data_IF_659796846998
#
_entry.id   IF_659796846998
#
_cell.length_a   1.000
_cell.length_b   1.000
_cell.length_c   1.000
_cell.angle_alpha   90.00
_cell.angle_beta   90.00
_cell.angle_gamma   90.00
#
_symmetry.space_group_name_H-M   'P 1'
#
loop_
_entity.id
_entity.type
_entity.pdbx_description
1 polymer ?
#
# COMPACT_ATOMS: atom_id res chain seq x y z
N UNK A 1 -20.21 -32.56 -41.42
CA UNK A 1 -19.98 -31.26 -40.39
C UNK A 1 -19.16 -31.42 -39.13
N UNK A 2 -18.66 -32.82 -39.10
CA UNK A 2 -18.08 -32.89 -37.55
C UNK A 2 -16.75 -32.69 -37.56
N UNK A 3 -15.99 -33.21 -38.69
CA UNK A 3 -14.44 -32.85 -39.23
C UNK A 3 -13.90 -31.56 -38.74
N UNK A 4 -14.86 -30.83 -38.92
CA UNK A 4 -13.92 -29.27 -38.57
C UNK A 4 -14.53 -28.78 -37.02
N UNK A 5 -15.21 -29.39 -36.70
CA UNK A 5 -14.98 -28.83 -35.27
C UNK A 5 -13.75 -29.51 -34.35
N UNK A 6 -13.09 -31.11 -34.86
CA UNK A 6 -12.16 -31.49 -34.04
C UNK A 6 -10.70 -30.69 -34.27
N UNK A 7 -10.77 -30.22 -35.59
CA UNK A 7 -9.91 -29.58 -36.20
C UNK A 7 -9.75 -28.38 -35.22
N UNK A 8 -10.63 -27.25 -34.67
CA UNK A 8 -11.05 -26.43 -34.01
C UNK A 8 -10.46 -26.22 -32.63
N UNK A 9 -11.16 -27.84 -31.47
CA UNK A 9 -10.85 -28.14 -30.86
C UNK A 9 -9.48 -28.45 -30.60
N UNK A 10 -8.50 -29.38 -31.19
CA UNK A 10 -7.43 -29.21 -30.99
C UNK A 10 -6.85 -27.90 -31.22
N UNK A 11 -7.20 -27.08 -32.12
CA UNK A 11 -6.03 -26.16 -32.41
C UNK A 11 -6.95 -24.66 -30.87
N UNK A 12 -7.88 -25.07 -30.19
CA UNK A 12 -8.17 -24.12 -29.22
C UNK A 12 -7.48 -24.90 -28.07
N UNK A 13 -7.43 -26.02 -27.80
CA UNK A 13 -6.55 -27.05 -26.94
C UNK A 13 -4.81 -26.65 -27.03
N UNK A 14 -4.14 -26.30 -28.28
CA UNK A 14 -2.84 -25.88 -28.22
C UNK A 14 -2.97 -24.77 -27.95
N UNK A 15 -3.62 -23.78 -28.43
CA UNK A 15 -3.73 -22.33 -27.64
C UNK A 15 -3.58 -22.60 -26.31
N UNK A 16 -4.24 -22.88 -25.63
CA UNK A 16 -4.76 -22.89 -24.20
C UNK A 16 -3.55 -23.82 -23.56
N UNK A 17 -2.69 -24.26 -24.32
CA UNK A 17 -1.39 -25.10 -24.09
C UNK A 17 -0.45 -23.51 -23.76
N UNK A 18 -0.64 -23.16 -25.13
CA UNK A 18 0.37 -21.69 -25.57
C UNK A 18 0.05 -20.62 -24.52
N UNK A 19 -1.03 -20.19 -24.41
CA UNK A 19 -2.21 -19.23 -22.90
C UNK A 19 -1.96 -19.92 -21.64
N UNK A 20 -1.77 -21.19 -21.23
CA UNK A 20 -1.60 -21.37 -19.83
C UNK A 20 -0.86 -20.73 -19.26
N UNK A 21 -0.93 -20.16 -18.10
CA UNK A 21 0.07 -19.79 -17.37
C UNK A 21 1.72 -20.34 -17.80
N UNK A 22 2.40 -19.84 -18.56
CA UNK A 22 4.14 -19.91 -18.71
C UNK A 22 4.28 -19.15 -17.51
N UNK A 23 4.22 -19.99 -16.74
CA UNK A 23 5.66 -19.73 -15.38
C UNK A 23 6.57 -19.07 -16.37
N UNK A 24 6.37 -17.26 -16.03
CA UNK A 24 7.18 -16.26 -16.68
C UNK A 24 8.41 -16.27 -16.23
N UNK A 25 8.80 -17.48 -15.50
CA UNK A 25 10.22 -17.33 -14.61
C UNK A 25 11.34 -16.51 -15.83
N UNK A 26 11.08 -16.14 -16.73
CA UNK A 26 12.35 -15.56 -17.37
C UNK A 26 12.06 -14.01 -17.50
N UNK A 27 11.05 -13.86 -16.87
CA UNK A 27 10.61 -12.30 -16.55
C UNK A 27 11.40 -11.34 -15.08
N UNK A 28 11.47 -12.10 -14.38
CA UNK A 28 11.93 -11.83 -12.79
C UNK A 28 13.63 -11.57 -12.86
N UNK A 29 14.27 -10.16 -12.35
CA UNK A 29 15.81 -10.52 -11.81
C UNK A 29 16.09 -11.32 -11.11
N UNK A 30 17.36 -12.32 -11.32
CA UNK A 30 17.71 -13.79 -11.05
C UNK A 30 18.53 -12.40 -9.52
N UNK A 31 18.11 -13.05 -8.51
CA UNK A 31 18.47 -12.62 -7.03
C UNK A 31 18.61 -13.78 -5.96
N UNK A 32 18.28 -14.90 -6.51
CA UNK A 32 18.34 -15.65 -5.47
C UNK A 32 19.53 -15.65 -4.67
N UNK A 33 20.86 -15.48 -5.47
CA UNK A 33 22.16 -15.31 -3.95
C UNK A 33 22.59 -13.79 -4.40
N UNK A 34 21.72 -12.85 -3.98
CA UNK A 34 21.67 -11.52 -4.42
C UNK A 34 22.25 -11.21 -2.63
N UNK A 35 23.19 -10.35 -2.49
CA UNK A 35 23.74 -9.60 -1.24
C UNK A 35 22.53 -8.45 -1.16
N UNK A 36 22.70 -7.82 0.28
CA UNK A 36 21.30 -7.18 0.57
C UNK A 36 22.09 -5.90 -0.41
N UNK A 37 22.69 -5.39 -0.37
CA UNK A 37 23.31 -4.01 -1.02
C UNK A 37 23.30 -3.89 -2.22
N UNK A 38 23.05 -5.27 -3.42
CA UNK A 38 22.83 -4.90 -4.10
C UNK A 38 21.22 -5.23 -4.83
N UNK A 39 20.31 -5.65 -3.57
CA UNK A 39 18.98 -5.57 -3.55
C UNK A 39 18.45 -3.53 -3.32
N UNK A 40 19.30 -3.23 -2.39
CA UNK A 40 19.08 -1.61 -2.21
C UNK A 40 19.43 -0.92 -3.42
N UNK A 41 20.23 -1.44 -3.66
CA UNK A 41 20.95 -0.06 -4.80
C UNK A 41 19.59 -0.81 -6.29
N UNK A 42 19.17 -1.86 -6.50
CA UNK A 42 18.01 -2.46 -7.30
C UNK A 42 16.47 -1.60 -7.38
N UNK A 43 16.45 -1.34 -5.38
CA UNK A 43 15.14 -0.72 -4.91
C UNK A 43 15.18 1.26 -5.38
N UNK A 44 16.12 1.52 -5.90
CA UNK A 44 16.48 3.09 -6.48
C UNK A 44 16.49 2.38 -7.68
N UNK A 45 15.92 1.93 -8.58
CA UNK A 45 15.46 1.71 -9.46
C UNK A 45 13.82 0.86 -9.93
N UNK A 46 12.53 1.30 -9.45
CA UNK A 46 11.60 0.61 -9.55
C UNK A 46 10.96 -0.10 -11.09
N UNK A 47 10.94 -0.93 -11.11
CA UNK A 47 10.06 -1.83 -11.66
C UNK A 47 9.93 -2.83 -11.63
N UNK A 48 9.10 -3.53 -12.04
CA UNK A 48 7.97 -5.04 -11.71
C UNK A 48 9.50 -5.81 -11.62
N UNK A 49 10.22 -6.26 -12.53
CA UNK A 49 11.40 -7.04 -12.64
C UNK A 49 11.89 -7.32 -11.47
N UNK A 50 12.61 -5.79 -11.06
CA UNK A 50 13.07 -5.69 -9.60
C UNK A 50 12.33 -5.73 -8.65
N UNK A 51 11.23 -5.59 -8.00
CA UNK A 51 10.73 -6.06 -6.93
C UNK A 51 9.74 -7.44 -7.22
N UNK A 52 9.95 -8.08 -8.09
CA UNK A 52 9.80 -9.69 -8.38
C UNK A 52 10.28 -10.18 -7.91
N UNK A 53 11.81 -10.18 -8.75
CA UNK A 53 13.40 -10.55 -8.40
C UNK A 53 13.29 -10.72 -6.49
N UNK A 54 13.46 -9.41 -6.41
CA UNK A 54 13.58 -8.45 -4.68
C UNK A 54 12.58 -10.07 -3.57
N UNK A 55 11.07 -9.71 -4.04
CA UNK A 55 10.01 -10.57 -3.47
C UNK A 55 10.91 -11.90 -3.33
N UNK A 56 10.97 -13.07 -3.93
CA UNK A 56 11.51 -14.19 -4.43
C UNK A 56 12.96 -14.10 -3.09
N UNK A 57 13.92 -12.80 -3.47
CA UNK A 57 15.20 -12.91 -2.29
C UNK A 57 14.60 -12.48 -0.96
N UNK A 58 13.64 -12.01 -0.68
CA UNK A 58 13.36 -11.55 0.72
C UNK A 58 12.54 -12.90 1.28
N UNK A 59 11.36 -13.59 0.12
CA UNK A 59 10.66 -14.76 0.91
C UNK A 59 11.40 -16.12 1.43
N UNK A 60 12.44 -16.24 0.36
CA UNK A 60 14.27 -16.95 1.12
C UNK A 60 14.95 -16.55 1.70
N UNK A 61 15.10 -15.82 2.24
CA UNK A 61 16.21 -15.08 3.12
C UNK A 61 16.36 -15.45 4.30
N UNK A 62 17.26 -16.22 5.00
CA UNK A 62 17.26 -16.47 6.50
C UNK A 62 17.50 -15.18 7.42
N UNK A 63 17.89 -15.41 8.93
CA UNK A 63 17.49 -13.58 9.22
C UNK A 63 18.55 -13.22 9.21
N UNK A 64 20.03 -13.14 9.25
CA UNK A 64 21.01 -12.74 9.73
C UNK A 64 20.74 -11.75 7.91
N UNK A 65 20.74 -12.14 6.48
CA UNK A 65 20.69 -11.27 5.44
C UNK A 65 19.56 -10.62 5.51
N UNK A 66 18.13 -10.98 6.21
CA UNK A 66 16.80 -9.80 6.64
C UNK A 66 17.60 -8.89 7.28
N UNK A 67 18.13 -9.29 8.46
CA UNK A 67 18.89 -7.80 9.50
C UNK A 67 19.30 -7.34 8.72
N UNK A 68 20.15 -7.41 7.76
CA UNK A 68 21.33 -6.63 7.11
C UNK A 68 20.31 -6.16 6.24
N UNK A 69 19.46 -6.68 5.82
CA UNK A 69 18.15 -5.50 4.55
C UNK A 69 17.93 -4.42 5.36
N UNK A 70 17.24 -4.60 6.30
CA UNK A 70 16.93 -3.85 7.21
C UNK A 70 17.63 -2.97 7.62
N UNK A 71 18.95 -2.91 8.65
CA UNK A 71 20.08 -1.92 8.85
C UNK A 71 20.20 -1.05 7.64
N UNK A 72 20.40 -1.88 6.45
CA UNK A 72 20.67 -0.74 4.93
C UNK A 72 19.19 -0.05 4.68
N UNK A 73 18.13 0.28 5.70
CA UNK A 73 17.27 1.05 5.42
C UNK A 73 16.35 0.06 3.99
N UNK A 74 16.25 -0.88 3.38
CA UNK A 74 15.57 -1.39 2.71
C UNK A 74 14.23 -1.43 2.80
N UNK A 75 13.38 -1.33 4.18
CA UNK A 75 11.82 -1.40 4.30
C UNK A 75 11.93 -0.15 4.36
N UNK A 76 12.69 1.05 4.69
CA UNK A 76 12.41 2.87 4.00
C UNK A 76 12.48 2.88 2.82
N UNK A 77 13.11 2.38 2.45
CA UNK A 77 12.74 2.36 0.38
C UNK A 77 11.60 2.19 -0.34
N UNK A 78 11.34 0.92 0.36
CA UNK A 78 9.97 0.08 0.19
C UNK A 78 8.74 0.66 0.33
N UNK A 79 9.04 1.35 1.72
CA UNK A 79 7.81 2.08 2.00
C UNK A 79 7.32 3.42 1.25
N UNK A 80 8.98 4.31 0.89
CA UNK A 80 9.25 5.41 0.10
C UNK A 80 8.58 4.95 -1.28
N UNK A 81 8.89 3.93 -1.49
CA UNK A 81 8.74 3.88 -3.24
C UNK A 81 6.95 3.54 -3.06
N UNK A 82 6.25 3.24 -2.50
CA UNK A 82 4.82 2.63 -2.28
C UNK A 82 3.78 3.87 -2.23
N UNK A 83 4.63 4.73 -1.31
CA UNK A 83 4.13 6.08 -0.66
C UNK A 83 4.42 7.09 -2.18
N UNK A 84 4.98 7.51 -3.10
CA UNK A 84 5.96 8.04 -4.38
C UNK A 84 4.96 7.51 -5.06
N UNK A 85 4.44 6.08 -5.67
CA UNK A 85 3.58 5.31 -6.41
C UNK A 85 2.12 5.64 -6.26
N UNK A 86 1.60 5.73 -4.50
CA UNK A 86 0.33 6.39 -4.33
C UNK A 86 -0.12 8.02 -4.69
N UNK A 87 0.64 8.51 -4.58
CA UNK A 87 0.63 9.87 -4.99
C UNK A 87 0.40 10.34 -6.54
N UNK A 88 0.96 9.54 -7.50
CA UNK A 88 0.50 10.03 -8.56
C UNK A 88 -0.88 9.72 -9.18
N UNK A 89 -1.75 8.68 -8.58
CA UNK A 89 -2.82 8.36 -9.72
C UNK A 89 -2.22 7.28 -10.50
N UNK A 90 -3.23 6.39 -10.59
CA UNK A 90 -2.60 4.74 -11.39
C UNK A 90 -3.04 5.43 -12.65
N UNK A 91 -2.24 6.05 -13.63
CA UNK A 91 -1.96 6.60 -14.78
C UNK A 91 -2.35 5.23 -15.79
N UNK A 92 -1.53 4.32 -15.68
CA UNK A 92 -1.15 3.02 -16.48
C UNK A 92 -1.26 1.85 -15.40
N UNK A 93 -1.65 0.67 -16.32
CA UNK A 93 -1.50 -0.58 -15.87
C UNK A 93 0.02 -1.46 -14.92
N UNK A 94 0.91 -0.39 -16.32
CA UNK A 94 2.40 -0.50 -15.38
C UNK A 94 2.48 -0.31 -14.22
N UNK A 95 1.27 0.79 -13.51
CA UNK A 95 2.31 1.59 -12.10
C UNK A 95 1.51 0.84 -11.01
N UNK A 96 0.17 0.16 -11.69
CA UNK A 96 -0.50 -0.42 -10.78
C UNK A 96 0.01 -1.88 -10.02
N UNK A 97 0.14 -2.25 -11.25
CA UNK A 97 1.63 -3.76 -11.21
C UNK A 97 2.61 -3.07 -10.46
N UNK A 98 3.31 -2.46 -10.69
CA UNK A 98 4.43 -2.04 -10.26
C UNK A 98 4.19 -1.52 -8.55
N UNK A 99 2.81 -0.98 -8.13
CA UNK A 99 2.66 -0.80 -6.83
C UNK A 99 2.12 -2.10 -5.82
N UNK A 100 1.49 -3.18 -6.40
CA UNK A 100 1.24 -4.35 -6.70
C UNK A 100 2.08 -5.41 -6.24
N UNK A 101 3.49 -5.01 -6.44
CA UNK A 101 4.70 -5.90 -6.70
C UNK A 101 5.32 -5.03 -5.42
N UNK A 102 5.78 -3.84 -5.48
CA UNK A 102 5.92 -3.50 -4.48
C UNK A 102 5.55 -3.70 -2.63
N UNK A 103 4.19 -3.47 -2.18
CA UNK A 103 3.75 -3.98 -1.67
C UNK A 103 3.92 -5.72 -0.98
N UNK A 104 3.85 -6.43 -2.18
CA UNK A 104 4.43 -7.75 -1.69
C UNK A 104 5.95 -7.81 -1.42
N UNK A 105 6.52 -7.18 -2.04
CA UNK A 105 7.88 -6.88 -0.90
C UNK A 105 8.22 -6.73 0.72
N UNK A 106 6.89 -6.03 0.95
CA UNK A 106 6.67 -5.40 2.17
C UNK A 106 5.80 -6.70 2.68
N UNK A 107 5.30 -7.37 2.37
CA UNK A 107 4.78 -8.61 3.14
C UNK A 107 5.51 -9.41 3.28
N UNK A 108 6.85 -9.58 1.86
CA UNK A 108 7.76 -10.73 2.43
C UNK A 108 8.64 -10.52 3.50
N UNK A 109 8.87 -9.05 3.76
CA UNK A 109 9.36 -8.93 4.91
C UNK A 109 8.90 -8.58 6.51
N UNK A 110 7.54 -8.50 5.90
CA UNK A 110 6.95 -8.95 7.80
C UNK A 110 6.25 -10.19 7.91
N UNK A 111 6.44 -11.31 6.51
CA UNK A 111 6.24 -12.76 6.99
C UNK A 111 7.72 -13.33 7.35
N UNK A 112 8.74 -12.44 7.68
CA UNK A 112 10.07 -13.05 8.75
C UNK A 112 9.93 -12.66 9.90
N UNK A 113 10.50 -13.41 10.47
CA UNK A 113 10.13 -13.20 12.28
C UNK A 113 11.01 -11.99 12.42
N UNK A 114 12.35 -11.70 11.86
CA UNK A 114 12.79 -10.36 11.80
C UNK A 114 12.10 -9.34 11.43
N UNK A 115 11.44 -9.44 10.58
CA UNK A 115 11.22 -8.31 9.39
C UNK A 115 9.86 -7.70 10.49
N UNK A 116 9.00 -8.84 11.02
CA UNK A 116 8.18 -8.22 11.73
C UNK A 116 8.37 -7.26 12.76
N UNK A 117 9.55 -8.03 13.37
CA UNK A 117 10.15 -7.60 14.94
C UNK A 117 10.20 -6.66 15.04
N UNK A 118 10.87 -5.89 13.75
CA UNK A 118 11.71 -4.74 13.56
C UNK A 118 10.53 -3.58 13.08
N UNK A 119 9.26 -4.20 12.54
CA UNK A 119 8.39 -3.21 12.64
C UNK A 119 7.53 -2.68 13.47
N UNK A 120 7.59 -4.12 14.52
CA UNK A 120 6.88 -3.49 15.72
C UNK A 120 7.43 -2.84 16.69
N UNK A 121 9.13 -2.86 17.05
CA UNK A 121 10.05 -2.18 17.27
C UNK A 121 9.75 -0.38 16.82
N UNK A 122 9.30 -0.35 15.97
CA UNK A 122 9.48 0.92 15.36
C UNK A 122 8.41 1.89 15.11
N UNK A 123 7.66 2.34 15.62
CA UNK A 123 6.20 3.04 15.05
C UNK A 123 6.30 3.47 13.73
N UNK A 124 7.05 4.55 13.48
CA UNK A 124 7.03 5.16 12.47
C UNK A 124 6.52 4.26 10.87
N UNK A 125 7.23 2.58 10.90
CA UNK A 125 6.49 1.99 9.94
C UNK A 125 5.21 1.73 9.62
N UNK A 126 4.45 1.79 10.97
CA UNK A 126 2.96 1.09 11.11
C UNK A 126 1.95 2.53 10.51
N UNK A 127 2.76 3.39 11.17
CA UNK A 127 2.16 5.12 10.33
C UNK A 127 2.13 5.28 9.04
N UNK A 128 3.38 4.48 8.09
CA UNK A 128 3.93 4.65 6.92
C UNK A 128 3.02 3.25 6.06
N UNK A 129 2.62 2.50 6.89
CA UNK A 129 1.19 1.57 6.14
C UNK A 129 0.36 1.97 6.04
N UNK A 130 -0.27 2.89 7.23
CA UNK A 130 -1.52 3.57 6.98
C UNK A 130 -1.38 4.40 6.30
N UNK A 131 -0.24 5.55 5.81
CA UNK A 131 -0.50 6.57 4.97
C UNK A 131 -0.28 5.93 3.02
N UNK A 132 0.14 4.63 3.38
CA UNK A 132 -0.38 4.27 1.77
C UNK A 132 -1.60 3.89 1.62
N UNK A 133 -2.84 3.56 2.26
CA UNK A 133 -3.62 3.77 1.87
C UNK A 133 -4.35 4.79 1.25
N UNK A 134 -4.01 5.51 0.93
CA UNK A 134 -3.79 6.76 0.41
C UNK A 134 -4.23 6.53 -1.00
N UNK A 135 -3.40 5.06 -1.64
CA UNK A 135 -3.37 4.84 -2.72
C UNK A 135 -4.85 4.64 -3.04
N UNK A 136 -5.02 4.91 -4.73
CA UNK A 136 -6.16 4.49 -5.62
C UNK A 136 -6.65 2.88 -5.72
N UNK A 137 -5.28 2.42 -5.64
CA UNK A 137 -5.49 0.79 -6.11
C UNK A 137 -5.95 -0.08 -4.97
N UNK A 138 -7.41 -0.73 -4.54
CA UNK A 138 -8.10 -1.35 -4.18
C UNK A 138 -7.47 -2.62 -3.62
N UNK A 139 -6.40 -3.24 -4.63
CA UNK A 139 -5.67 -4.19 -4.31
C UNK A 139 -4.61 -4.18 -2.99
N UNK A 140 -4.17 -3.44 -3.86
CA UNK A 140 -3.17 -2.53 -2.57
C UNK A 140 -3.00 -2.28 -1.08
N UNK A 141 -4.51 -1.62 -0.97
CA UNK A 141 -5.51 -1.29 0.36
C UNK A 141 -5.85 -2.34 1.13
N UNK A 142 -6.26 -3.80 -0.06
CA UNK A 142 -7.18 -4.87 1.17
C UNK A 142 -5.48 -5.51 1.27
N UNK A 143 -4.44 -5.77 0.54
CA UNK A 143 -3.12 -6.11 1.29
C UNK A 143 -2.59 -5.11 2.05
N UNK A 144 -2.57 -4.13 2.32
CA UNK A 144 -2.28 -3.39 3.73
C UNK A 144 -3.32 -3.26 4.58
N UNK A 145 -4.52 -3.90 4.74
CA UNK A 145 -5.24 -4.33 5.31
C UNK A 145 -4.91 -5.61 6.37
N UNK A 146 -4.44 -6.14 5.84
CA UNK A 146 -4.59 -7.70 6.01
C UNK A 146 -2.62 -7.86 6.76
N UNK A 147 -1.80 -6.97 6.16
CA UNK A 147 -0.58 -6.47 7.19
C UNK A 147 -0.95 -6.18 8.55
N UNK A 148 -1.79 -4.83 8.72
CA UNK A 148 -2.12 -4.38 9.83
C UNK A 148 -2.56 -5.36 10.93
N UNK A 149 -4.00 -5.81 10.25
CA UNK A 149 -4.55 -7.03 10.76
C UNK A 149 -3.35 -8.25 11.24
N UNK A 150 -2.21 -8.43 10.56
CA UNK A 150 -1.23 -9.47 10.74
C UNK A 150 -0.47 -9.01 12.10
N UNK A 151 -0.13 -7.81 12.31
CA UNK A 151 0.40 -7.36 13.39
C UNK A 151 -0.56 -7.01 14.10
N UNK A 152 -1.70 -6.89 14.37
CA UNK A 152 -2.77 -6.78 15.52
C UNK A 152 -2.38 -8.15 16.33
N UNK A 153 -2.63 -9.60 15.24
CA UNK A 153 -2.10 -10.60 16.08
C UNK A 153 -1.23 -11.19 16.13
N UNK A 154 0.17 -10.62 15.92
CA UNK A 154 1.20 -10.93 15.99
C UNK A 154 1.68 -10.45 17.70
N UNK A 155 1.05 -9.37 18.33
CA UNK A 155 1.64 -9.29 19.86
C UNK A 155 0.44 -7.86 20.08
N UNK A 156 0.55 -7.67 21.09
CA UNK A 156 -0.31 -6.84 21.77
C UNK A 156 0.50 -5.30 21.57
N UNK A 157 1.59 -4.98 21.40
CA UNK A 157 2.52 -4.03 21.14
C UNK A 157 1.58 -3.61 19.40
N UNK A 158 2.31 -4.45 18.57
CA UNK A 158 1.52 -4.53 16.79
C UNK A 158 0.21 -4.09 16.97
N UNK A 159 -0.96 -4.60 18.08
CA UNK A 159 -2.00 -3.56 17.66
C UNK A 159 -2.49 -2.55 18.70
N UNK A 160 -1.44 -1.88 19.13
CA UNK A 160 -1.59 -0.72 20.08
C UNK A 160 -0.45 0.39 19.25
N UNK A 161 -0.12 -0.28 18.63
CA UNK A 161 0.38 0.94 17.54
C UNK A 161 -0.24 0.67 16.06
N UNK A 162 -1.14 -0.36 15.68
CA UNK A 162 -2.14 -0.05 14.31
C UNK A 162 -3.07 1.14 15.09
N UNK A 163 -3.38 1.01 15.96
CA UNK A 163 -4.23 1.35 16.50
C UNK A 163 -3.88 3.46 16.74
N UNK A 164 -2.32 3.46 17.32
CA UNK A 164 -1.96 4.48 17.43
C UNK A 164 -1.94 5.32 16.08
N UNK A 165 -1.96 3.85 15.08
CA UNK A 165 -1.35 4.86 13.52
C UNK A 165 -2.83 5.56 13.02
N UNK A 166 -4.08 4.48 13.30
CA UNK A 166 -5.20 4.94 13.04
C UNK A 166 -5.84 6.08 13.58
N UNK A 167 -5.42 6.37 14.49
CA UNK A 167 -5.90 7.96 15.17
C UNK A 167 -5.07 9.07 14.09
N UNK A 168 -3.65 8.84 14.57
CA UNK A 168 -2.99 9.89 13.70
C UNK A 168 -3.43 9.87 12.30
N UNK A 169 -4.00 8.84 11.74
CA UNK A 169 -4.51 8.36 9.71
C UNK A 169 -5.98 9.35 10.24
N UNK A 170 -6.36 9.49 10.72
CA UNK A 170 -8.38 10.08 10.65
C UNK A 170 -7.80 11.42 11.21
N UNK A 171 -7.26 11.78 11.96
CA UNK A 171 -6.34 13.21 11.96
C UNK A 171 -5.87 14.22 10.88
N UNK A 172 -6.23 13.19 9.32
CA UNK A 172 -5.46 13.60 8.04
C UNK A 172 -6.15 15.31 7.74
N UNK A 173 -5.50 16.27 8.01
CA UNK A 173 -5.84 17.74 8.50
C UNK A 173 -5.68 18.07 6.87
N UNK A 174 -4.81 17.70 5.99
CA UNK A 174 -5.72 18.16 4.63
C UNK A 174 -6.56 18.14 4.26
N UNK A 175 -7.31 16.90 4.32
CA UNK A 175 -9.31 16.54 4.13
C UNK A 175 -9.99 17.48 4.84
N UNK A 176 -9.86 17.35 6.43
CA UNK A 176 -10.24 18.25 7.33
C UNK A 176 -10.55 19.82 7.02
N UNK A 177 -9.04 20.42 6.56
CA UNK A 177 -9.36 21.51 6.45
C UNK A 177 -9.93 21.58 4.65
N UNK A 178 -10.23 20.83 4.09
CA UNK A 178 -10.71 20.92 2.39
C UNK A 178 -12.13 21.04 2.78
N UNK A 179 -12.79 20.28 3.61
CA UNK A 179 -14.03 20.03 4.44
C UNK A 179 -14.61 21.67 4.59
N UNK A 180 -13.95 22.21 5.94
CA UNK A 180 -14.14 23.13 6.35
C UNK A 180 -13.77 24.28 5.07
N UNK A 181 -13.32 24.46 4.43
CA UNK A 181 -13.40 25.31 3.30
C UNK A 181 -14.65 25.38 2.57
N UNK A 182 -14.85 24.33 2.62
CA UNK A 182 -16.20 24.06 1.35
C UNK A 182 -17.18 24.23 2.07
N UNK A 183 -17.14 24.02 3.53
CA UNK A 183 -18.57 24.57 4.66
C UNK A 183 -18.13 25.74 4.57
N UNK A 184 -17.40 26.54 5.04
CA UNK A 184 -17.31 27.96 4.83
C UNK A 184 -17.96 28.47 3.37
N UNK A 185 -17.51 28.17 2.74
CA UNK A 185 -18.43 28.56 1.44
C UNK A 185 -19.46 28.56 1.74
N UNK A 186 -20.01 27.22 1.74
CA UNK A 186 -21.47 27.33 1.72
C UNK A 186 -21.93 27.84 2.92
N UNK A 187 -21.67 28.23 4.10
CA UNK A 187 -22.06 29.04 4.95
C UNK A 187 -22.31 30.77 4.09
N UNK A 188 -21.11 31.50 4.20
CA UNK A 188 -20.98 32.55 3.63
C UNK A 188 -21.16 32.83 2.44
N UNK A 189 -21.58 31.80 1.21
CA UNK A 189 -22.08 32.16 0.09
C UNK A 189 -23.38 32.13 0.09
N UNK A 190 -24.21 32.83 1.25
CA UNK A 190 -26.07 33.10 1.33
C UNK A 190 -25.66 34.35 1.95
N UNK A 191 -26.75 35.27 0.95
CA UNK A 191 -26.76 36.83 1.11
C UNK A 191 -27.02 36.97 2.75
N UNK A 192 -28.01 36.35 3.30
CA UNK A 192 -29.07 36.74 4.23
C UNK A 192 -28.36 36.21 5.78
N UNK A 193 -28.02 36.79 6.14
CA UNK A 193 -27.48 36.64 8.15
C UNK A 193 -27.93 35.51 9.00
N UNK A 194 -29.82 35.60 8.84
CA UNK A 194 -30.13 34.06 9.49
C UNK A 194 -29.90 32.97 8.53
N UNK A 195 -30.09 33.08 7.46
CA UNK A 195 -29.70 31.88 6.83
C UNK A 195 -28.28 31.38 6.51
N UNK A 196 -27.21 31.83 7.30
CA UNK A 196 -25.90 31.91 7.34
C UNK A 196 -26.08 30.75 8.85
N UNK A 197 -26.82 31.77 9.86
CA UNK A 197 -27.09 31.14 11.21
C UNK A 197 -27.59 29.87 11.14
N UNK A 198 -27.98 29.75 10.40
CA UNK A 198 -29.14 28.35 10.48
C UNK A 198 -28.57 27.09 10.10
N UNK A 199 -27.92 27.75 8.85
CA UNK A 199 -27.14 26.67 7.92
C UNK A 199 -25.74 26.59 9.22
N UNK A 200 -25.48 27.05 9.95
CA UNK A 200 -23.95 27.22 10.80
C UNK A 200 -24.16 26.17 12.27
N UNK A 201 -25.66 26.37 12.59
CA UNK A 201 -26.47 25.55 13.68
C UNK A 201 -26.71 24.21 13.20
N UNK A 202 -26.88 23.95 11.87
CA UNK A 202 -26.88 23.34 11.35
C UNK A 202 -25.69 21.75 11.41
N UNK A 203 -24.64 22.33 11.04
CA UNK A 203 -23.56 21.72 10.55
C UNK A 203 -22.83 21.89 12.68
N UNK A 204 -23.19 22.41 13.32
CA UNK A 204 -22.79 22.22 14.77
C UNK A 204 -23.86 20.91 15.35
N UNK A 205 -24.64 21.03 15.07
CA UNK A 205 -25.68 19.81 15.20
C UNK A 205 -25.16 18.50 14.92
N UNK A 206 -24.52 18.15 13.61
CA UNK A 206 -23.66 17.20 12.83
C UNK A 206 -22.27 17.12 13.69
N UNK A 207 -22.48 17.72 14.66
CA UNK A 207 -20.91 17.42 15.31
C UNK A 207 -19.38 18.27 14.71
N UNK A 208 -19.71 19.33 13.59
CA UNK A 208 -18.60 20.17 13.62
C UNK A 208 -17.74 20.42 14.50
N UNK A 209 -17.50 20.92 15.79
CA UNK A 209 -17.51 21.45 16.63
C UNK A 209 -16.10 19.94 17.12
N UNK A 210 -16.47 18.87 17.11
CA UNK A 210 -15.19 18.35 17.63
C UNK A 210 -14.33 17.92 16.82
N UNK A 211 -14.70 18.16 15.36
CA UNK A 211 -14.08 18.16 14.18
C UNK A 211 -13.18 19.54 14.07
N UNK A 212 -13.70 20.63 14.99
CA UNK A 212 -12.59 21.99 14.86
C UNK A 212 -12.07 21.66 15.93
N UNK A 213 -11.89 21.16 17.68
CA UNK A 213 -11.64 20.93 17.92
C UNK A 213 -10.30 20.03 18.58
N UNK A 214 -10.33 19.19 17.22
CA UNK A 214 -8.96 18.22 16.07
C UNK A 214 -8.02 19.04 15.92
N UNK A 215 -8.73 20.14 15.37
CA UNK A 215 -7.65 20.90 14.05
C UNK A 215 -7.19 22.29 15.54
N UNK A 216 -7.17 22.78 16.31
CA UNK A 216 -6.99 23.69 17.64
C UNK A 216 -5.83 22.96 18.31
#
# INVERSE_FOLDING_TARGET
>A
MSIKKEGAHKKWAALKEKLGPQETDQSEANLENAEPELCIRLLQMPSVVNYSGLRKRLENSDDAWMVQFLELSGLDLLLEALDRLSGRGVARISDALLQLTCISCVRAVMNSHKGIEYIVSNEGYVRKLFQALDTTNVMVKKQIFELLAALCIYSSDGHSLALDALDHYKDNVPYMVTLLSAINAIILGKEELRTRTQIRNEFIGLQLLDVLDKLR
#
